data_IF_248888957877
#
_entry.id   IF_248888957877
#
_cell.length_a   1.000
_cell.length_b   1.000
_cell.length_c   1.000
_cell.angle_alpha   90.00
_cell.angle_beta   90.00
_cell.angle_gamma   90.00
#
_symmetry.space_group_name_H-M   'P 1'
#
loop_
_entity.id
_entity.type
_entity.pdbx_description
1 polymer ?
#
# COMPACT_ATOMS: atom_id res chain seq x y z
N UNK A 1 10.88 59.93 -47.64
CA UNK A 1 9.77 59.72 -48.11
C UNK A 1 8.81 59.16 -47.44
N UNK A 2 7.82 59.48 -47.82
CA UNK A 2 6.27 58.88 -47.61
C UNK A 2 5.51 58.71 -49.16
N UNK A 3 4.39 57.89 -49.82
CA UNK A 3 3.30 57.45 -48.71
C UNK A 3 3.08 56.33 -48.66
N UNK A 4 2.14 55.41 -48.06
CA UNK A 4 0.82 55.88 -47.97
C UNK A 4 -0.12 55.40 -49.11
N UNK A 5 -1.31 54.19 -49.39
CA UNK A 5 -2.57 54.65 -48.21
C UNK A 5 -2.36 52.81 -48.14
N UNK A 6 -3.36 52.08 -47.36
CA UNK A 6 -5.07 52.42 -47.32
C UNK A 6 -6.42 52.00 -47.14
N UNK A 7 -7.02 51.46 -46.96
CA UNK A 7 -7.98 51.66 -45.04
C UNK A 7 -8.63 50.17 -44.80
N UNK A 8 -9.14 50.38 -43.62
CA UNK A 8 -9.97 50.92 -42.68
C UNK A 8 -11.68 50.36 -43.00
N UNK A 9 -12.49 50.05 -42.60
CA UNK A 9 -12.98 50.34 -41.26
C UNK A 9 -13.54 48.81 -40.66
N UNK A 10 -14.20 48.57 -39.56
CA UNK A 10 -14.92 48.88 -38.29
C UNK A 10 -15.31 48.20 -37.37
N UNK A 11 -15.46 48.36 -36.43
CA UNK A 11 -16.00 49.04 -34.56
C UNK A 11 -16.95 48.06 -34.24
N UNK A 12 -16.33 47.76 -32.54
CA UNK A 12 -17.04 47.60 -31.61
C UNK A 12 -18.61 47.00 -31.15
N UNK A 13 -18.94 47.42 -30.23
CA UNK A 13 -19.26 46.00 -29.61
C UNK A 13 -20.83 46.12 -28.88
N UNK A 14 -21.46 45.18 -27.77
CA UNK A 14 -22.81 45.57 -27.34
C UNK A 14 -21.91 45.18 -25.43
N UNK A 15 -22.33 45.83 -25.07
CA UNK A 15 -22.87 45.36 -23.18
C UNK A 15 -24.22 45.84 -23.26
N UNK A 16 -24.43 44.58 -22.16
CA UNK A 16 -25.89 45.72 -21.35
C UNK A 16 -25.23 45.42 -19.81
N UNK A 17 -25.94 45.60 -18.84
CA UNK A 17 -26.13 45.64 -17.67
C UNK A 17 -27.25 45.87 -16.92
N UNK A 18 -27.43 45.43 -15.80
CA UNK A 18 -28.61 45.63 -14.63
C UNK A 18 -29.46 45.34 -14.48
N UNK A 19 -30.75 45.10 -13.20
CA UNK A 19 -30.56 45.92 -12.18
C UNK A 19 -31.39 44.91 -11.72
N UNK A 20 -30.70 44.72 -9.59
CA UNK A 20 -31.94 45.02 -8.43
C UNK A 20 -33.02 43.95 -8.96
N UNK A 21 -33.46 43.04 -7.54
CA UNK A 21 -33.15 43.37 -6.27
C UNK A 21 -34.25 42.89 -5.38
N UNK A 22 -34.25 42.60 -4.09
CA UNK A 22 -35.29 42.81 -3.22
C UNK A 22 -36.12 40.98 -2.24
N UNK A 23 -36.29 41.33 -1.32
CA UNK A 23 -36.33 40.54 -0.04
C UNK A 23 -37.43 41.22 0.99
N UNK A 24 -37.27 40.67 2.14
CA UNK A 24 -37.94 39.32 2.82
C UNK A 24 -39.41 39.35 3.22
N UNK A 25 -39.62 37.58 3.61
CA UNK A 25 -40.58 37.67 4.67
C UNK A 25 -41.93 37.15 4.35
N UNK A 26 -42.33 36.11 5.11
CA UNK A 26 -43.15 35.79 6.23
C UNK A 26 -44.03 34.79 6.73
N UNK A 27 -43.30 34.52 8.41
CA UNK A 27 -43.67 33.83 9.53
C UNK A 27 -44.30 32.59 9.01
N UNK A 28 -44.03 31.29 9.73
CA UNK A 28 -44.67 30.92 11.21
C UNK A 28 -45.94 30.48 11.67
N UNK A 29 -46.71 29.38 11.65
CA UNK A 29 -47.63 29.43 12.82
C UNK A 29 -47.84 27.93 12.98
N UNK A 30 -47.63 26.84 14.07
CA UNK A 30 -47.87 25.83 14.56
C UNK A 30 -48.75 25.80 14.73
N UNK A 31 -49.30 24.08 15.22
CA UNK A 31 -50.60 23.49 15.62
C UNK A 31 -51.62 23.04 14.99
N UNK A 32 -51.98 22.24 15.01
CA UNK A 32 -52.73 20.75 16.27
C UNK A 32 -53.40 19.73 15.47
N UNK A 33 -53.73 18.58 16.07
CA UNK A 33 -54.61 17.77 16.10
C UNK A 33 -54.08 16.07 15.77
N UNK A 34 -55.12 15.36 15.89
CA UNK A 34 -54.93 13.97 15.82
C UNK A 34 -56.28 13.32 16.91
N UNK A 35 -56.88 11.97 16.51
CA UNK A 35 -55.89 10.95 16.17
C UNK A 35 -57.10 9.71 15.64
N UNK A 36 -56.44 8.76 15.47
CA UNK A 36 -57.07 7.46 15.23
C UNK A 36 -55.95 6.32 15.10
N UNK A 37 -56.26 5.04 15.79
CA UNK A 37 -55.57 3.91 15.97
C UNK A 37 -56.03 3.44 14.43
N UNK A 38 -54.90 2.30 14.07
CA UNK A 38 -54.39 1.04 15.37
C UNK A 38 -53.03 0.19 14.62
N UNK A 39 -52.97 -1.24 15.10
CA UNK A 39 -52.26 -2.11 14.74
C UNK A 39 -50.92 -1.85 15.03
N UNK A 40 -50.41 -2.37 16.27
CA UNK A 40 -49.35 -3.39 16.75
C UNK A 40 -48.59 -3.54 15.16
N UNK A 41 -47.26 -3.95 15.75
CA UNK A 41 -46.49 -4.29 14.89
C UNK A 41 -44.35 -4.04 15.45
N UNK A 42 -43.26 -4.84 15.37
CA UNK A 42 -42.43 -4.16 15.19
C UNK A 42 -41.73 -3.15 16.28
N UNK A 43 -41.38 -3.94 17.41
CA UNK A 43 -40.34 -3.18 18.67
C UNK A 43 -39.87 -4.46 19.41
N UNK A 44 -39.68 -5.58 18.82
CA UNK A 44 -38.54 -6.42 19.35
C UNK A 44 -37.52 -6.88 18.57
N UNK A 45 -37.51 -6.40 17.43
CA UNK A 45 -36.15 -7.46 16.58
C UNK A 45 -35.34 -6.02 16.62
N UNK A 46 -35.46 -4.88 16.72
CA UNK A 46 -34.38 -3.47 16.66
C UNK A 46 -33.45 -3.43 17.95
N UNK A 47 -34.01 -4.15 19.11
CA UNK A 47 -32.96 -4.30 20.14
C UNK A 47 -32.18 -5.46 20.51
N UNK A 48 -32.06 -6.36 19.56
CA UNK A 48 -31.34 -7.37 19.36
C UNK A 48 -30.20 -7.12 18.46
N UNK A 49 -30.29 -6.54 17.58
CA UNK A 49 -29.33 -5.96 16.85
C UNK A 49 -28.05 -4.88 17.12
N UNK A 50 -28.70 -3.92 18.20
CA UNK A 50 -27.97 -3.32 18.69
C UNK A 50 -27.23 -4.02 19.95
N UNK A 51 -27.55 -4.50 20.60
CA UNK A 51 -26.97 -5.98 21.69
C UNK A 51 -25.86 -6.66 20.79
N UNK A 52 -26.07 -7.46 19.47
CA UNK A 52 -25.09 -7.96 19.08
C UNK A 52 -23.84 -7.26 18.18
N UNK A 53 -23.85 -5.64 18.12
CA UNK A 53 -22.90 -5.05 17.30
C UNK A 53 -22.04 -4.56 18.28
N UNK A 54 -22.24 -4.45 19.30
CA UNK A 54 -21.44 -4.08 20.54
C UNK A 54 -20.04 -4.96 20.91
N UNK A 55 -20.26 -6.10 20.51
CA UNK A 55 -19.09 -7.26 20.73
C UNK A 55 -18.08 -7.11 19.68
N UNK A 56 -17.05 -5.99 20.01
CA UNK A 56 -15.36 -6.00 19.76
C UNK A 56 -14.67 -7.56 19.20
N UNK A 57 -14.67 -8.01 18.23
CA UNK A 57 -14.38 -9.32 18.49
C UNK A 57 -12.77 -9.35 18.98
N UNK A 58 -12.80 -10.45 19.90
CA UNK A 58 -11.92 -10.79 20.93
C UNK A 58 -10.70 -10.09 20.71
N UNK A 59 -9.65 -9.99 21.26
CA UNK A 59 -8.18 -9.70 21.14
C UNK A 59 -7.64 -11.26 20.55
N UNK A 60 -8.18 -11.96 21.00
CA UNK A 60 -7.72 -13.56 20.89
C UNK A 60 -8.42 -14.25 19.60
N UNK A 61 -9.28 -13.78 19.58
CA UNK A 61 -10.63 -14.52 18.09
C UNK A 61 -9.43 -13.37 16.86
N UNK A 62 -9.21 -11.67 16.92
CA UNK A 62 -8.54 -11.01 15.60
C UNK A 62 -7.20 -12.10 15.83
N UNK A 63 -6.70 -11.86 16.67
CA UNK A 63 -5.33 -12.43 16.51
C UNK A 63 -5.19 -14.27 16.03
N UNK A 64 -6.59 -14.98 15.89
CA UNK A 64 -6.70 -16.03 15.71
C UNK A 64 -7.09 -16.24 13.70
N UNK A 65 -7.91 -14.75 13.63
CA UNK A 65 -7.99 -14.66 12.16
C UNK A 65 -6.89 -14.12 11.73
N UNK A 66 -5.86 -13.60 12.26
CA UNK A 66 -4.87 -12.87 11.55
C UNK A 66 -3.56 -14.03 11.57
N UNK A 67 -4.23 -15.42 12.26
CA UNK A 67 -2.66 -16.31 11.83
C UNK A 67 -3.75 -17.06 11.16
N UNK A 68 -4.87 -17.03 10.88
CA UNK A 68 -5.38 -17.60 9.23
C UNK A 68 -4.88 -17.41 8.03
N UNK A 69 -4.63 -15.83 8.37
CA UNK A 69 -4.06 -15.23 6.87
C UNK A 69 -2.80 -15.63 5.99
N UNK A 70 -2.01 -16.81 7.58
CA UNK A 70 -0.70 -17.02 6.78
C UNK A 70 -0.42 -18.39 7.01
N UNK A 71 0.28 -18.51 5.89
CA UNK A 71 0.71 -20.29 6.09
C UNK A 71 2.04 -20.60 7.25
N UNK A 72 2.46 -20.04 7.62
CA UNK A 72 3.89 -20.30 8.35
C UNK A 72 3.52 -21.10 10.19
N UNK A 73 4.83 -21.28 10.13
CA UNK A 73 4.33 -21.60 11.89
C UNK A 73 4.55 -20.63 12.83
N UNK A 74 4.58 -20.91 13.77
CA UNK A 74 5.13 -19.54 14.98
C UNK A 74 6.18 -20.07 15.24
N UNK A 75 7.03 -20.41 15.19
CA UNK A 75 8.52 -19.95 15.21
C UNK A 75 9.29 -19.74 14.05
N UNK A 76 8.40 -19.91 13.08
CA UNK A 76 9.12 -19.10 11.92
C UNK A 76 8.93 -17.96 11.89
N UNK A 77 7.28 -17.39 12.45
CA UNK A 77 6.99 -16.29 12.94
C UNK A 77 8.06 -15.88 13.37
N UNK A 78 8.42 -16.09 14.61
CA UNK A 78 9.37 -15.83 15.63
C UNK A 78 11.08 -15.86 14.97
N UNK A 79 11.44 -16.03 13.95
CA UNK A 79 12.75 -15.89 13.02
C UNK A 79 12.81 -14.83 12.11
N UNK A 80 11.12 -14.62 11.63
CA UNK A 80 11.24 -13.88 10.48
C UNK A 80 10.82 -11.96 11.60
N UNK A 81 10.59 -12.34 12.78
CA UNK A 81 10.68 -10.88 13.92
C UNK A 81 12.21 -10.93 14.80
N UNK A 82 12.74 -11.91 14.25
CA UNK A 82 14.74 -12.14 14.44
C UNK A 82 14.95 -11.46 13.16
N UNK A 83 15.39 -11.53 12.21
CA UNK A 83 15.51 -11.11 11.11
C UNK A 83 15.12 -9.64 11.12
N UNK A 84 14.22 -9.72 11.70
CA UNK A 84 13.88 -7.77 11.53
C UNK A 84 14.47 -7.02 12.61
N UNK A 85 14.70 -7.56 13.71
CA UNK A 85 15.47 -6.83 14.49
C UNK A 85 17.50 -6.89 14.13
N UNK A 86 18.11 -7.78 13.59
CA UNK A 86 18.77 -8.18 13.00
C UNK A 86 19.31 -7.15 11.82
N UNK A 87 18.35 -6.99 10.80
CA UNK A 87 18.36 -6.03 9.71
C UNK A 87 18.07 -4.73 10.23
N UNK A 88 17.30 -4.03 11.73
CA UNK A 88 17.21 -2.71 12.26
C UNK A 88 18.49 -2.48 12.41
N UNK A 89 19.42 -3.56 13.18
CA UNK A 89 20.88 -2.98 13.40
C UNK A 89 21.67 -3.18 13.01
N UNK A 90 22.07 -3.44 11.99
CA UNK A 90 22.86 -3.81 10.48
C UNK A 90 22.56 -2.73 9.74
N UNK A 91 21.68 -2.35 9.24
CA UNK A 91 21.11 -1.05 8.26
C UNK A 91 21.67 0.24 9.27
N UNK A 92 21.15 0.11 10.64
CA UNK A 92 21.72 1.48 10.93
C UNK A 92 23.11 1.67 11.18
N UNK A 93 23.62 0.58 11.33
CA UNK A 93 25.34 0.39 11.40
C UNK A 93 26.06 0.59 10.33
N UNK A 94 25.33 0.26 9.27
CA UNK A 94 26.41 0.08 7.33
C UNK A 94 25.40 1.61 6.96
N UNK A 95 24.37 2.35 7.04
CA UNK A 95 23.84 3.40 6.61
C UNK A 95 23.65 3.01 5.23
N UNK A 96 22.90 1.30 4.90
CA UNK A 96 22.48 0.99 4.48
C UNK A 96 21.55 0.41 3.74
N UNK A 97 20.68 1.75 4.20
CA UNK A 97 18.81 1.36 3.71
C UNK A 97 18.42 1.51 2.20
N UNK A 98 19.12 2.43 1.81
CA UNK A 98 18.98 2.87 0.09
C UNK A 98 19.34 0.93 -0.80
N UNK A 99 20.33 0.48 -0.51
CA UNK A 99 20.56 -0.85 -1.47
C UNK A 99 19.53 -1.66 -0.60
N UNK A 100 19.12 -1.68 0.47
CA UNK A 100 18.25 -2.57 0.86
C UNK A 100 17.04 -2.88 0.20
N UNK A 101 16.65 -1.63 0.36
CA UNK A 101 15.45 -0.86 -0.43
C UNK A 101 15.53 -0.80 -2.00
N UNK A 102 16.91 -0.95 -3.00
CA UNK A 102 17.01 -1.57 -4.09
C UNK A 102 16.67 -3.12 -4.14
N UNK A 103 17.37 -3.60 -3.46
CA UNK A 103 17.47 -5.28 -2.95
C UNK A 103 16.18 -5.51 -3.40
N UNK A 104 15.30 -5.51 -2.54
CA UNK A 104 14.01 -5.68 -2.47
C UNK A 104 12.99 -5.11 -3.81
N UNK A 105 13.25 -4.01 -4.86
CA UNK A 105 12.61 -3.71 -5.55
C UNK A 105 13.15 -4.13 -7.29
N UNK A 106 14.51 -4.99 -7.02
CA UNK A 106 14.62 -5.67 -8.03
C UNK A 106 14.39 -7.18 -8.03
N UNK A 107 14.23 -7.41 -6.65
CA UNK A 107 13.73 -9.18 -6.51
C UNK A 107 12.43 -9.37 -6.90
N UNK A 108 12.07 -8.53 -6.77
CA UNK A 108 10.38 -8.14 -7.07
C UNK A 108 9.43 -7.67 -8.51
N UNK A 109 10.91 -6.80 -8.80
CA UNK A 109 10.81 -6.20 -9.92
C UNK A 109 10.27 -6.86 -11.41
N UNK A 110 11.03 -7.95 -11.43
CA UNK A 110 11.10 -8.96 -12.68
C UNK A 110 10.04 -9.89 -13.06
N UNK A 111 9.07 -9.75 -11.71
CA UNK A 111 7.82 -10.37 -12.35
C UNK A 111 6.94 -10.48 -13.07
N UNK A 112 6.43 -11.11 -14.22
CA UNK A 112 5.08 -11.28 -14.85
C UNK A 112 4.14 -11.66 -14.84
N UNK A 113 2.60 -10.99 -14.93
CA UNK A 113 1.37 -11.32 -14.62
C UNK A 113 0.99 -12.52 -15.59
N UNK A 114 1.43 -12.63 -16.80
CA UNK A 114 1.05 -13.67 -17.49
C UNK A 114 1.97 -15.15 -17.57
N UNK A 115 3.39 -14.59 -17.24
CA UNK A 115 4.11 -16.20 -17.40
C UNK A 115 4.35 -17.02 -15.67
N UNK A 116 3.70 -16.11 -14.77
CA UNK A 116 3.80 -16.40 -13.50
C UNK A 116 5.06 -16.31 -12.97
N UNK A 117 6.05 -15.98 -13.26
CA UNK A 117 7.49 -15.76 -13.69
C UNK A 117 8.16 -15.10 -12.77
N UNK A 118 9.67 -14.85 -12.36
CA UNK A 118 10.01 -13.90 -11.72
C UNK A 118 9.29 -13.43 -10.39
N UNK A 119 9.93 -12.73 -9.92
CA UNK A 119 9.52 -11.53 -8.50
C UNK A 119 9.52 -11.70 -7.28
N UNK A 120 9.24 -11.60 -6.18
CA UNK A 120 9.78 -11.30 -5.01
C UNK A 120 10.22 -13.07 -3.89
N UNK A 121 10.91 -13.99 -4.84
CA UNK A 121 10.94 -15.00 -4.47
C UNK A 121 12.65 -15.36 -4.14
N UNK A 122 13.66 -14.26 -4.09
CA UNK A 122 15.00 -14.18 -3.91
C UNK A 122 16.36 -15.24 -4.84
N UNK A 123 15.26 -15.13 -5.97
CA UNK A 123 16.23 -15.43 -7.78
C UNK A 123 17.10 -14.52 -7.89
N UNK A 124 17.38 -13.15 -6.71
CA UNK A 124 18.32 -12.46 -7.38
C UNK A 124 19.66 -12.57 -7.13
N UNK A 125 19.94 -13.58 -6.10
CA UNK A 125 21.13 -14.32 -5.56
C UNK A 125 21.64 -15.37 -6.23
N UNK A 126 20.66 -15.92 -7.06
CA UNK A 126 21.48 -17.10 -8.34
C UNK A 126 22.41 -16.13 -9.39
N UNK A 127 23.64 -16.89 -9.96
CA UNK A 127 24.53 -16.78 -10.30
C UNK A 127 24.21 -15.58 -11.39
N UNK A 128 23.27 -16.34 -12.47
CA UNK A 128 22.76 -15.94 -13.72
C UNK A 128 22.06 -14.13 -13.26
N UNK A 129 21.19 -14.12 -12.36
CA UNK A 129 20.45 -12.32 -12.23
C UNK A 129 21.15 -12.19 -11.44
N UNK A 130 22.37 -12.55 -10.82
CA UNK A 130 23.34 -11.64 -10.17
C UNK A 130 24.38 -10.60 -10.90
N UNK A 131 24.15 -11.78 -11.61
CA UNK A 131 24.86 -11.06 -13.27
C UNK A 131 24.61 -10.59 -14.30
N UNK A 132 23.16 -9.80 -14.57
CA UNK A 132 22.33 -9.23 -14.89
C UNK A 132 23.10 -7.83 -14.57
N UNK A 133 22.92 -6.52 -16.02
CA UNK A 133 23.04 -5.37 -15.62
C UNK A 133 22.94 -4.32 -14.95
N UNK A 134 21.79 -4.84 -15.14
CA UNK A 134 20.33 -3.78 -14.33
C UNK A 134 20.57 -4.00 -12.38
N UNK A 135 21.35 -5.44 -12.45
CA UNK A 135 21.28 -5.69 -10.89
C UNK A 135 22.82 -5.54 -10.13
N UNK A 136 23.91 -4.50 -11.25
CA UNK A 136 24.94 -4.25 -10.88
C UNK A 136 25.46 -3.65 -9.45
N UNK A 137 26.48 -4.33 -8.50
CA UNK A 137 26.71 -3.72 -7.18
C UNK A 137 25.41 -4.29 -6.36
N UNK A 138 24.59 -5.25 -6.62
CA UNK A 138 23.39 -5.74 -5.49
C UNK A 138 23.81 -7.07 -4.91
N UNK A 139 24.85 -7.40 -5.45
CA UNK A 139 25.84 -8.49 -4.37
C UNK A 139 26.42 -7.86 -3.08
N UNK A 140 26.48 -6.70 -2.84
CA UNK A 140 26.68 -6.02 -1.27
C UNK A 140 25.56 -5.73 -0.62
N UNK A 141 24.63 -5.90 -1.45
CA UNK A 141 23.01 -5.80 -0.24
C UNK A 141 22.61 -7.52 0.26
N UNK A 142 23.00 -8.53 -0.73
CA UNK A 142 23.09 -9.94 -0.61
C UNK A 142 24.75 -10.54 0.80
N UNK A 143 25.49 -9.84 0.18
CA UNK A 143 26.21 -10.35 1.43
C UNK A 143 26.22 -9.43 2.65
N UNK A 144 25.19 -8.33 2.53
CA UNK A 144 24.98 -7.66 4.00
C UNK A 144 23.55 -8.92 4.50
N UNK A 145 22.84 -9.43 3.59
CA UNK A 145 21.57 -10.23 4.07
C UNK A 145 21.86 -12.02 4.72
N UNK A 146 23.54 -12.36 4.50
CA UNK A 146 23.92 -13.32 4.21
C UNK A 146 24.38 -13.15 5.82
N UNK A 147 24.75 -12.26 6.60
CA UNK A 147 24.76 -11.78 7.80
C UNK A 147 23.65 -11.74 8.64
N UNK A 148 22.54 -11.94 8.41
CA UNK A 148 21.35 -11.88 8.98
C UNK A 148 21.13 -13.11 8.75
N UNK A 149 21.38 -14.05 7.64
CA UNK A 149 20.83 -15.21 7.64
C UNK A 149 21.72 -16.46 8.28
N UNK A 150 22.75 -16.57 8.30
CA UNK A 150 23.82 -16.80 9.02
C UNK A 150 23.01 -16.96 10.45
N UNK A 151 22.60 -16.16 11.15
CA UNK A 151 22.00 -15.88 12.47
C UNK A 151 20.88 -16.46 12.70
N UNK A 152 20.27 -16.49 11.54
CA UNK A 152 18.59 -16.36 11.42
C UNK A 152 18.17 -17.89 10.17
N UNK A 153 19.26 -18.85 10.56
CA UNK A 153 19.07 -19.49 9.64
C UNK A 153 17.49 -20.12 8.60
N UNK A 154 16.09 -20.45 8.89
CA UNK A 154 15.22 -20.70 9.10
C UNK A 154 14.41 -19.56 7.93
N UNK A 155 14.82 -18.38 7.66
CA UNK A 155 14.15 -17.43 6.59
C UNK A 155 14.47 -17.97 5.69
N UNK A 156 13.35 -17.95 4.69
CA UNK A 156 13.84 -17.75 2.94
C UNK A 156 14.51 -16.42 2.77
N UNK A 157 15.56 -16.66 1.79
CA UNK A 157 16.30 -15.08 0.82
C UNK A 157 14.91 -14.21 0.26
N UNK A 158 14.06 -15.07 0.03
CA UNK A 158 12.95 -14.25 -0.50
C UNK A 158 12.22 -13.64 0.74
N UNK A 159 11.99 -14.23 1.74
CA UNK A 159 11.10 -13.78 2.91
C UNK A 159 12.10 -12.53 3.54
N UNK A 160 13.96 -12.69 3.04
CA UNK A 160 14.49 -11.92 4.09
C UNK A 160 14.73 -10.50 3.23
N UNK A 161 14.87 -10.73 1.72
CA UNK A 161 15.61 -9.43 1.30
C UNK A 161 13.92 -8.58 0.76
N UNK A 162 12.81 -9.02 1.05
CA UNK A 162 11.34 -8.01 1.14
C UNK A 162 11.32 -7.61 2.43
N UNK A 163 11.90 -8.44 3.53
CA UNK A 163 11.50 -7.40 4.84
C UNK A 163 12.98 -6.82 5.40
N UNK A 164 13.76 -6.78 4.77
CA UNK A 164 15.58 -5.72 4.38
C UNK A 164 14.74 -4.17 3.69
N UNK A 165 13.53 -4.49 2.62
CA UNK A 165 12.97 -3.40 1.77
C UNK A 165 12.23 -2.87 3.19
N UNK A 166 11.41 -3.35 3.54
CA UNK A 166 10.29 -2.99 4.61
C UNK A 166 11.44 -2.47 5.86
N UNK A 167 12.43 -2.85 6.06
CA UNK A 167 12.83 -2.35 7.62
C UNK A 167 13.84 -1.04 7.01
N UNK A 168 14.39 -1.31 5.59
CA UNK A 168 15.02 0.32 5.13
C UNK A 168 14.34 1.37 5.56
N UNK A 169 12.91 0.94 4.87
CA UNK A 169 11.88 2.44 5.04
C UNK A 169 11.81 2.60 5.64
N UNK A 170 11.36 1.79 6.89
CA UNK A 170 10.82 1.99 8.61
C UNK A 170 12.49 2.54 9.17
N UNK A 171 13.21 2.25 9.31
CA UNK A 171 14.22 2.99 10.21
C UNK A 171 14.86 3.88 9.32
N UNK A 172 14.11 4.70 8.80
CA UNK A 172 14.75 6.08 7.87
C UNK A 172 13.26 6.96 7.79
N UNK A 173 12.47 6.73 8.67
CA UNK A 173 11.57 7.58 9.27
C UNK A 173 10.16 7.51 8.27
N UNK A 174 10.35 6.60 7.42
CA UNK A 174 9.08 6.67 6.29
C UNK A 174 7.96 5.05 7.13
N UNK A 175 6.48 4.96 6.01
CA UNK A 175 5.87 4.34 7.04
C UNK A 175 5.94 3.17 6.47
N UNK A 176 5.05 2.64 8.30
CA UNK A 176 5.15 1.08 8.47
C UNK A 176 4.51 -0.04 7.18
N UNK A 177 5.19 -0.61 6.75
CA UNK A 177 4.13 -1.57 5.89
C UNK A 177 4.28 -2.96 6.18
N UNK A 178 2.81 -3.31 6.26
CA UNK A 178 2.54 -4.74 6.73
C UNK A 178 2.84 -6.05 5.64
N UNK A 179 4.01 -6.71 6.11
CA UNK A 179 4.97 -7.62 5.71
C UNK A 179 4.41 -8.85 6.30
N UNK A 180 3.76 -9.71 4.85
CA UNK A 180 3.08 -11.02 5.27
C UNK A 180 4.37 -11.91 4.51
N UNK A 181 4.70 -12.70 5.82
CA UNK A 181 5.91 -13.65 5.31
C UNK A 181 5.45 -15.41 4.69
N UNK A 182 6.31 -15.93 3.84
CA UNK A 182 6.01 -17.04 3.76
C UNK A 182 6.21 -17.77 2.04
N UNK A 183 7.29 -16.35 1.68
CA UNK A 183 7.48 -16.39 0.45
C UNK A 183 8.69 -18.11 0.39
N UNK A 184 9.17 -18.49 -0.96
CA UNK A 184 9.64 -19.76 -0.95
C UNK A 184 10.83 -19.44 -2.13
N UNK A 185 12.34 -19.71 -1.83
CA UNK A 185 13.46 -19.93 -2.21
C UNK A 185 13.56 -20.24 -3.76
N UNK A 186 13.57 -19.34 -5.00
CA UNK A 186 13.70 -20.18 -5.89
C UNK A 186 14.87 -19.61 -6.50
N UNK A 187 15.30 -21.28 -7.21
CA UNK A 187 16.20 -21.35 -7.85
C UNK A 187 16.45 -20.90 -9.28
N UNK A 188 15.32 -20.49 -10.15
CA UNK A 188 14.60 -20.38 -11.05
C UNK A 188 15.20 -18.40 -11.30
N UNK A 189 16.22 -18.52 -12.07
CA UNK A 189 16.25 -17.11 -12.54
C UNK A 189 15.24 -16.45 -13.62
N UNK A 190 14.54 -15.64 -14.02
CA UNK A 190 13.96 -14.95 -14.85
C UNK A 190 15.13 -14.05 -16.07
N UNK A 191 14.54 -14.30 -17.74
CA UNK A 191 15.34 -13.75 -17.82
C UNK A 191 15.64 -11.85 -18.21
N UNK A 192 16.96 -11.72 -18.39
CA UNK A 192 17.50 -9.89 -18.30
C UNK A 192 15.86 -9.52 -19.06
N UNK A 193 16.25 -8.29 -18.80
CA UNK A 193 15.29 -6.90 -19.65
C UNK A 193 14.16 -6.94 -18.80
N UNK A 194 13.95 -7.03 -17.47
CA UNK A 194 12.29 -7.13 -16.90
C UNK A 194 12.12 -5.74 -16.35
N UNK A 195 13.18 -5.23 -15.86
CA UNK A 195 13.41 -3.74 -15.11
C UNK A 195 13.45 -2.38 -16.03
N UNK A 196 12.70 -1.54 -15.13
CA UNK A 196 12.73 -0.41 -15.77
C UNK A 196 14.12 0.39 -16.12
N UNK A 197 14.37 0.74 -17.59
CA UNK A 197 15.56 1.29 -17.84
C UNK A 197 14.90 2.46 -18.04
N UNK A 198 16.37 3.42 -17.28
CA UNK A 198 16.26 4.90 -16.63
C UNK A 198 16.07 6.15 -17.48
N UNK A 199 16.75 5.74 -19.04
CA UNK A 199 16.77 6.34 -20.58
C UNK A 199 15.28 6.51 -21.41
N UNK A 200 14.28 5.94 -20.10
CA UNK A 200 12.77 5.70 -21.21
C UNK A 200 11.78 6.36 -20.27
N UNK A 201 10.91 6.81 -21.51
CA UNK A 201 9.40 7.40 -20.62
C UNK A 201 8.62 6.64 -20.20
N UNK A 202 7.22 7.72 -20.30
CA UNK A 202 6.18 7.14 -19.91
C UNK A 202 5.28 5.68 -20.75
N UNK A 203 5.21 5.55 -21.43
CA UNK A 203 5.08 4.27 -22.47
C UNK A 203 6.24 2.59 -21.91
N UNK A 204 7.47 3.07 -21.51
CA UNK A 204 8.13 1.49 -21.17
C UNK A 204 7.69 2.04 -19.85
N UNK A 205 7.58 3.03 -18.35
CA UNK A 205 7.10 2.58 -16.96
C UNK A 205 5.55 1.83 -17.12
N UNK A 206 4.97 2.32 -17.81
CA UNK A 206 3.66 1.68 -17.82
C UNK A 206 3.63 0.34 -19.02
N UNK A 207 4.50 0.19 -19.48
CA UNK A 207 4.61 -1.32 -20.03
C UNK A 207 5.66 -2.19 -18.78
N UNK A 208 6.74 -1.85 -18.34
CA UNK A 208 7.56 -2.75 -17.23
C UNK A 208 6.02 -2.75 -15.91
N UNK A 209 5.46 -1.98 -15.51
CA UNK A 209 5.01 -2.51 -14.16
C UNK A 209 3.54 -2.73 -14.62
N UNK A 210 2.80 -2.67 -15.61
CA UNK A 210 1.53 -3.47 -16.52
C UNK A 210 1.98 -4.77 -16.72
N UNK A 211 2.99 -5.25 -16.61
CA UNK A 211 3.20 -6.79 -16.82
C UNK A 211 3.67 -7.04 -15.46
N UNK A 212 3.55 -6.45 -14.20
CA UNK A 212 3.48 -6.83 -13.23
C UNK A 212 2.38 -6.92 -12.37
N UNK A 213 1.24 -6.17 -12.71
CA UNK A 213 -0.11 -6.21 -12.83
C UNK A 213 0.04 -4.59 -11.45
N UNK A 214 0.76 -4.09 -11.85
CA UNK A 214 0.82 -2.55 -10.83
C UNK A 214 0.07 -1.59 -11.75
N UNK A 215 -0.29 -0.44 -10.68
CA UNK A 215 -1.73 0.41 -11.63
C UNK A 215 0.00 1.71 -12.08
N UNK A 216 -1.24 3.24 -12.56
CA UNK A 216 -0.30 3.50 -12.48
C UNK A 216 -0.17 5.18 -11.20
N UNK A 217 -0.93 4.55 -10.34
CA UNK A 217 -0.65 4.93 -8.82
C UNK A 217 0.13 4.35 -8.04
N UNK A 218 0.79 3.02 -8.47
CA UNK A 218 2.21 1.96 -7.83
C UNK A 218 3.09 2.75 -8.79
N UNK A 219 3.19 3.35 -9.83
CA UNK A 219 4.18 3.57 -10.60
C UNK A 219 4.65 4.61 -9.97
N UNK A 220 3.90 5.74 -9.70
CA UNK A 220 4.64 7.15 -9.11
C UNK A 220 4.77 6.81 -7.34
N UNK A 221 3.73 6.06 -7.17
CA UNK A 221 3.85 5.83 -5.51
C UNK A 221 5.73 5.61 -5.24
N UNK A 222 5.77 3.99 -6.23
CA UNK A 222 6.88 3.22 -5.73
C UNK A 222 8.12 3.86 -6.37
N UNK A 223 8.07 5.25 -7.47
CA UNK A 223 9.46 5.80 -7.85
C UNK A 223 9.64 7.09 -6.23
N UNK A 224 8.91 7.31 -5.63
CA UNK A 224 9.33 8.06 -4.56
C UNK A 224 9.90 7.11 -3.44
N UNK A 225 10.24 5.86 -3.93
CA UNK A 225 11.69 5.18 -3.41
C UNK A 225 13.22 5.88 -3.40
N UNK A 226 12.96 6.65 -4.77
CA UNK A 226 14.40 6.93 -5.02
C UNK A 226 14.61 8.49 -3.95
N UNK A 227 13.92 8.49 -3.14
CA UNK A 227 13.61 9.62 -2.05
C UNK A 227 15.21 9.21 -1.23
N UNK A 228 15.36 7.65 -1.14
CA UNK A 228 16.84 7.30 -0.43
C UNK A 228 17.84 6.89 -1.69
N UNK A 229 19.03 7.55 -1.46
CA UNK A 229 20.64 7.19 -1.71
C UNK A 229 20.65 8.00 -2.79
N UNK A 230 21.27 7.41 -4.19
CA UNK A 230 21.69 7.98 -5.15
C UNK A 230 22.14 7.07 -5.99
N UNK A 231 22.24 7.76 -7.54
CA UNK A 231 22.98 6.93 -8.32
C UNK A 231 24.59 6.92 -8.31
N UNK A 232 25.41 5.62 -9.07
CA UNK A 232 26.78 5.40 -8.97
C UNK A 232 27.48 4.97 -10.29
N UNK A 233 27.95 5.81 -10.73
CA UNK A 233 28.89 5.75 -12.30
C UNK A 233 28.69 4.36 -12.72
N UNK A 234 29.54 3.60 -11.60
CA UNK A 234 30.04 2.03 -11.79
C UNK A 234 29.05 1.11 -11.99
N UNK A 235 27.38 1.64 -11.68
CA UNK A 235 26.47 0.90 -11.57
C UNK A 235 25.06 1.20 -12.53
N UNK A 236 25.47 2.58 -12.75
CA UNK A 236 23.84 2.71 -13.49
C UNK A 236 24.35 3.68 -14.98
N UNK A 237 25.61 3.76 -15.09
CA UNK A 237 26.36 5.50 -16.19
C UNK A 237 25.76 6.68 -15.57
N UNK A 238 24.61 7.18 -14.01
CA UNK A 238 24.47 8.16 -13.83
C UNK A 238 24.91 8.26 -12.73
N UNK A 239 24.94 9.70 -11.76
CA UNK A 239 25.75 9.76 -10.65
C UNK A 239 25.10 10.83 -9.50
N UNK A 240 24.91 11.01 -8.78
CA UNK A 240 24.19 12.21 -7.48
C UNK A 240 22.99 11.66 -6.98
N UNK A 241 22.32 11.83 -5.82
CA UNK A 241 21.51 11.52 -5.12
C UNK A 241 20.41 12.33 -6.06
N UNK A 242 19.34 11.83 -5.24
CA UNK A 242 17.88 12.71 -6.06
C UNK A 242 17.20 13.77 -4.99
N UNK A 243 17.55 13.55 -3.35
CA UNK A 243 17.59 14.35 -2.46
C UNK A 243 18.56 14.56 -1.88
N UNK A 244 18.37 16.19 -0.83
CA UNK A 244 19.55 16.70 -0.66
C UNK A 244 20.12 16.06 1.31
N UNK A 245 19.07 15.00 1.74
CA UNK A 245 19.23 14.42 2.89
C UNK A 245 18.68 12.21 2.48
N UNK A 246 19.64 11.74 1.45
CA UNK A 246 19.36 10.43 1.00
C UNK A 246 19.89 9.25 1.61
N UNK A 247 19.42 9.39 3.39
CA UNK A 247 19.27 8.53 4.01
C UNK A 247 17.94 8.74 5.03
N UNK A 248 16.90 9.94 4.36
CA UNK A 248 15.75 10.07 5.44
C UNK A 248 14.65 9.67 4.51
N UNK A 249 13.49 9.05 4.39
CA UNK A 249 12.12 8.79 3.73
C UNK A 249 11.72 10.06 3.94
N UNK A 250 11.39 10.77 3.22
CA UNK A 250 10.10 11.71 3.12
C UNK A 250 9.72 11.70 1.72
N UNK A 251 8.54 12.94 1.39
CA UNK A 251 8.42 13.02 -0.01
C UNK A 251 9.31 14.12 -0.71
N UNK A 252 10.37 14.40 -0.30
CA UNK A 252 11.47 15.82 -0.23
C UNK A 252 11.84 15.07 -2.18
N UNK A 253 11.76 13.86 -2.53
CA UNK A 253 12.11 13.39 -4.27
C UNK A 253 11.18 13.94 -4.96
N UNK A 254 9.35 14.18 -4.71
CA UNK A 254 8.43 14.82 -5.27
C UNK A 254 8.54 16.40 -5.75
N UNK A 255 8.93 16.85 -4.37
CA UNK A 255 9.00 18.11 -3.97
C UNK A 255 10.33 18.82 -4.83
N UNK A 256 11.71 18.01 -5.26
CA UNK A 256 12.45 18.43 -6.11
C UNK A 256 12.24 18.41 -7.56
N UNK A 257 11.20 16.89 -8.03
CA UNK A 257 11.14 16.87 -8.67
C UNK A 257 10.47 17.74 -9.59
N UNK A 258 9.13 18.34 -8.90
CA UNK A 258 8.32 19.79 -9.47
C UNK A 258 9.37 21.12 -9.75
N UNK A 259 10.42 21.59 -9.06
CA UNK A 259 11.30 22.51 -8.87
C UNK A 259 11.86 22.26 -10.33
N UNK A 260 12.30 21.92 -11.57
CA UNK A 260 13.11 22.21 -12.58
C UNK A 260 14.67 21.68 -12.15
N UNK A 261 15.87 21.78 -12.77
CA UNK A 261 17.15 21.50 -12.19
C UNK A 261 17.37 22.20 -10.89
N UNK A 262 17.68 21.19 -9.82
CA UNK A 262 18.56 21.52 -8.42
C UNK A 262 19.72 21.29 -8.17
N UNK A 263 20.59 21.86 -8.19
CA UNK A 263 22.21 21.68 -8.30
C UNK A 263 23.04 20.93 -7.11
N UNK A 264 23.25 19.96 -7.95
CA UNK A 264 23.79 18.81 -7.31
C UNK A 264 22.60 17.53 -6.60
N UNK A 265 21.31 17.90 -7.96
CA UNK A 265 20.61 16.34 -7.13
C UNK A 265 20.61 15.67 -9.05
N UNK A 266 20.38 14.60 -8.76
CA UNK A 266 19.84 13.80 -9.78
C UNK A 266 18.13 14.05 -10.34
N UNK A 267 18.07 14.09 -11.08
CA UNK A 267 16.99 13.74 -12.03
C UNK A 267 17.28 12.31 -13.22
N UNK A 268 16.39 11.11 -13.25
CA UNK A 268 16.93 10.19 -14.62
C UNK A 268 15.36 10.62 -15.14
N UNK A 269 15.92 10.34 -16.59
CA UNK A 269 14.73 10.13 -18.14
C UNK A 269 13.63 9.80 -17.38
N UNK A 270 13.16 8.83 -16.68
CA UNK A 270 12.23 8.09 -16.07
C UNK A 270 11.33 9.14 -15.28
N UNK A 271 12.55 9.48 -14.17
CA UNK A 271 11.82 10.33 -13.37
C UNK A 271 11.48 11.90 -13.56
N UNK A 272 11.57 12.38 -14.63
CA UNK A 272 10.97 13.28 -15.09
C UNK A 272 9.87 12.78 -16.07
N UNK A 273 9.92 11.96 -16.92
CA UNK A 273 9.07 11.61 -17.48
C UNK A 273 7.13 11.45 -16.65
N UNK A 274 7.67 11.11 -15.01
CA UNK A 274 6.53 11.61 -14.56
C UNK A 274 5.76 12.50 -14.24
N UNK A 275 6.02 13.64 -15.15
CA UNK A 275 5.50 14.99 -15.22
C UNK A 275 4.76 15.42 -16.71
N UNK A 276 5.62 13.78 -17.63
CA UNK A 276 4.81 14.02 -19.19
C UNK A 276 3.38 14.41 -18.96
N UNK A 277 2.56 12.65 -17.99
CA UNK A 277 1.47 12.37 -18.17
C UNK A 277 0.75 12.48 -17.52
N UNK A 278 -0.64 13.27 -17.37
CA UNK A 278 -1.24 14.14 -16.60
C UNK A 278 -1.76 13.48 -16.03
N UNK A 279 -1.73 12.08 -15.73
CA UNK A 279 -2.38 11.45 -13.94
C UNK A 279 -1.07 10.94 -13.47
N UNK A 280 0.39 10.54 -14.25
CA UNK A 280 1.18 10.33 -13.63
C UNK A 280 1.35 12.15 -12.21
N UNK A 281 1.45 12.61 -13.50
CA UNK A 281 1.77 14.31 -13.09
C UNK A 281 0.88 14.79 -11.70
N UNK A 282 -0.73 13.97 -11.55
CA UNK A 282 -1.44 14.21 -10.55
C UNK A 282 -0.96 13.68 -9.16
N UNK A 283 -0.79 12.48 -9.36
CA UNK A 283 0.18 12.01 -8.14
C UNK A 283 1.37 13.00 -7.52
N UNK A 284 2.13 12.81 -8.57
CA UNK A 284 3.61 14.08 -8.00
C UNK A 284 3.20 14.87 -7.37
N UNK A 285 2.14 15.81 -7.75
CA UNK A 285 1.72 16.78 -7.19
C UNK A 285 0.76 16.89 -5.92
N UNK A 286 0.16 15.80 -5.71
CA UNK A 286 -0.62 14.97 -4.81
C UNK A 286 0.58 15.07 -3.82
N UNK A 287 1.77 13.94 -4.25
CA UNK A 287 2.42 13.71 -2.81
C UNK A 287 3.72 14.67 -2.86
N UNK A 288 3.76 15.13 -3.44
CA UNK A 288 5.09 16.64 -3.20
C UNK A 288 4.22 17.66 -1.91
N UNK A 289 3.24 17.81 -2.11
CA UNK A 289 2.05 18.76 -0.97
C UNK A 289 1.63 17.79 0.34
N UNK A 290 1.73 16.31 -0.11
CA UNK A 290 0.87 15.10 0.99
C UNK A 290 1.40 14.54 1.34
N UNK A 291 2.39 14.46 2.55
CA UNK A 291 3.35 13.61 2.60
C UNK A 291 2.55 12.15 3.21
N UNK A 292 1.78 12.61 4.04
CA UNK A 292 0.64 11.52 4.77
C UNK A 292 -0.24 10.50 3.44
N UNK A 293 -0.72 11.13 2.20
CA UNK A 293 -1.16 10.85 1.17
C UNK A 293 0.10 9.96 0.56
N UNK A 294 1.04 10.55 0.09
CA UNK A 294 2.65 9.65 -0.11
C UNK A 294 2.96 8.59 0.34
N UNK A 295 2.82 8.08 1.78
CA UNK A 295 3.28 7.49 2.89
C UNK A 295 2.15 6.60 2.66
N UNK A 296 0.93 6.71 3.07
CA UNK A 296 -0.28 5.74 2.51
C UNK A 296 -0.04 5.16 1.47
N UNK A 297 -0.14 5.93 0.16
CA UNK A 297 -0.30 5.01 -1.15
C UNK A 297 1.06 4.15 -1.62
N UNK A 298 2.16 4.52 -0.79
CA UNK A 298 3.51 4.03 -1.11
C UNK A 298 3.42 2.43 -0.12
N UNK A 299 3.34 2.49 1.52
CA UNK A 299 2.80 1.41 1.77
C UNK A 299 1.83 0.34 1.26
N UNK A 300 0.59 1.06 0.69
CA UNK A 300 -0.16 0.07 -0.41
C UNK A 300 0.76 -0.54 -1.48
N UNK A 301 1.47 0.35 -1.98
CA UNK A 301 2.08 0.20 -3.35
C UNK A 301 3.15 -1.04 -3.24
N UNK A 302 3.98 -0.90 -2.01
CA UNK A 302 4.99 -1.44 -1.68
C UNK A 302 4.77 -2.84 -1.37
N UNK A 303 3.81 -3.10 -0.30
CA UNK A 303 3.32 -4.27 -0.08
C UNK A 303 2.54 -4.85 -1.14
N UNK A 304 1.78 -4.61 -2.50
CA UNK A 304 1.40 -5.15 -3.59
C UNK A 304 2.31 -5.75 -4.02
N UNK A 305 3.93 -4.95 -4.73
CA UNK A 305 4.80 -5.24 -5.37
C UNK A 305 5.76 -6.73 -4.56
N UNK A 306 6.05 -6.29 -2.99
CA UNK A 306 6.55 -7.99 -2.21
C UNK A 306 5.48 -9.05 -1.92
N UNK A 307 4.13 -8.88 -2.65
CA UNK A 307 3.24 -9.78 -2.59
C UNK A 307 3.10 -10.36 -3.84
N UNK A 308 3.83 -9.69 -5.16
CA UNK A 308 3.70 -10.18 -6.17
C UNK A 308 4.35 -12.06 -6.72
N UNK A 309 3.13 -12.35 -7.36
CA UNK A 309 2.99 -13.88 -7.80
C UNK A 309 3.07 -14.45 -6.19
N UNK A 310 2.96 -13.72 -4.83
CA UNK A 310 2.79 -15.18 -3.52
C UNK A 310 1.86 -14.80 -2.95
N UNK A 311 1.05 -15.80 -3.66
CA UNK A 311 -0.52 -16.10 -2.93
C UNK A 311 -0.27 -16.38 -1.89
N UNK A 312 -0.64 -15.63 -0.64
CA UNK A 312 -0.90 -16.07 0.67
C UNK A 312 -2.23 -16.60 0.13
N UNK A 313 -2.96 -18.12 0.73
CA UNK A 313 -4.18 -18.83 0.64
C UNK A 313 -5.17 -18.12 0.41
N UNK A 314 -5.79 -17.70 0.02
CA UNK A 314 -6.98 -17.01 0.61
C UNK A 314 -7.77 -16.25 -0.56
N UNK A 315 -7.19 -16.72 -1.41
CA UNK A 315 -7.96 -15.87 -3.19
C UNK A 315 -8.49 -16.81 -3.07
N UNK A 316 -8.82 -18.33 -2.83
CA UNK A 316 -10.01 -19.00 -3.22
C UNK A 316 -11.00 -19.01 -2.04
N UNK A 317 -10.84 -18.15 -1.20
CA UNK A 317 -12.18 -18.15 0.03
C UNK A 317 -13.40 -17.17 -0.52
N UNK A 318 -13.61 -17.27 -1.71
CA UNK A 318 -14.77 -16.72 -1.89
C UNK A 318 -15.77 -18.12 -3.10
N UNK A 319 -16.74 -18.23 -2.75
CA UNK A 319 -17.78 -18.78 -3.21
C UNK A 319 -18.01 -20.50 -3.33
N UNK A 320 -17.69 -20.76 -1.90
CA UNK A 320 -18.37 -22.37 -1.71
C UNK A 320 -19.46 -22.28 -0.99
N UNK A 321 -20.04 -21.46 -0.40
CA UNK A 321 -21.31 -22.08 0.32
C UNK A 321 -22.08 -22.43 -0.21
N UNK A 322 -22.32 -23.74 0.22
CA UNK A 322 -23.80 -24.52 0.12
C UNK A 322 -23.61 -25.54 1.24
N UNK A 323 -25.28 -25.64 1.93
CA UNK A 323 -25.70 -26.64 2.34
C UNK A 323 -25.03 -27.72 4.01
N UNK A 324 -25.41 -26.98 4.35
CA UNK A 324 -26.19 -28.31 5.67
C UNK A 324 -25.46 -28.82 6.40
N UNK A 325 -25.16 -27.62 7.54
CA UNK A 325 -23.81 -28.28 8.63
C UNK A 325 -24.37 -27.49 10.08
N UNK A 326 -24.34 -25.85 9.68
CA UNK A 326 -24.05 -24.92 10.77
C UNK A 326 -25.86 -24.26 11.31
N UNK A 327 -26.32 -25.53 11.74
CA UNK A 327 -27.47 -25.04 12.15
C UNK A 327 -28.09 -25.73 13.77
N UNK A 328 -27.29 -27.26 14.20
CA UNK A 328 -27.23 -27.67 15.52
C UNK A 328 -26.98 -27.26 16.49
N UNK A 329 -25.70 -26.48 16.57
CA UNK A 329 -24.56 -25.81 17.57
C UNK A 329 -25.86 -24.76 18.36
N UNK A 330 -26.13 -23.74 17.51
CA UNK A 330 -26.33 -22.31 17.62
C UNK A 330 -27.87 -22.61 18.55
N UNK A 331 -29.13 -23.49 17.85
CA UNK A 331 -29.64 -23.83 18.61
C UNK A 331 -29.74 -24.32 19.60
N UNK A 332 -28.88 -25.05 20.24
CA UNK A 332 -28.41 -25.69 21.63
C UNK A 332 -28.23 -24.63 22.99
N UNK A 333 -27.23 -23.89 22.27
CA UNK A 333 -27.08 -22.42 23.04
C UNK A 333 -28.16 -21.49 23.17
N UNK A 334 -28.55 -21.05 22.55
CA UNK A 334 -29.76 -20.62 22.42
C UNK A 334 -31.20 -20.94 23.74
N UNK A 335 -30.99 -22.48 23.51
CA UNK A 335 -32.07 -22.70 24.23
C UNK A 335 -31.78 -22.72 25.77
N UNK A 336 -30.01 -22.96 26.21
CA UNK A 336 -29.80 -23.24 27.67
C UNK A 336 -29.93 -21.76 27.98
N UNK A 337 -29.50 -21.11 27.22
CA UNK A 337 -29.11 -19.48 27.73
C UNK A 337 -30.90 -18.98 28.03
N UNK A 338 -31.72 -19.24 26.93
CA UNK A 338 -33.34 -18.72 27.47
C UNK A 338 -33.53 -20.03 28.69
N UNK A 339 -33.54 -20.93 29.13
CA UNK A 339 -33.98 -21.87 30.15
C UNK A 339 -33.05 -21.36 31.54
N UNK A 340 -31.73 -21.02 31.07
CA UNK A 340 -31.05 -20.55 32.56
C UNK A 340 -32.20 -19.27 33.15
N UNK A 341 -32.00 -17.99 31.91
CA UNK A 341 -32.64 -16.54 32.12
C UNK A 341 -34.35 -17.03 32.96
N UNK A 342 -34.57 -18.16 32.53
CA UNK A 342 -36.11 -18.14 33.16
C UNK A 342 -36.12 -18.94 34.08
N UNK A 343 -35.56 -19.64 34.72
CA UNK A 343 -34.96 -20.55 35.76
C UNK A 343 -34.32 -19.32 36.98
N UNK A 344 -33.62 -18.70 36.57
CA UNK A 344 -33.11 -17.04 37.22
C UNK A 344 -34.04 -16.15 37.82
N UNK A 345 -35.00 -16.26 36.61
CA UNK A 345 -36.19 -14.99 36.93
C UNK A 345 -37.53 -15.92 37.68
N UNK A 346 -37.98 -16.87 37.83
CA UNK A 346 -38.84 -17.81 38.96
C UNK A 346 -37.99 -17.99 40.27
N UNK A 347 -36.75 -18.14 40.46
CA UNK A 347 -35.87 -17.88 41.51
C UNK A 347 -35.97 -16.73 42.27
N UNK A 348 -35.98 -15.87 41.53
CA UNK A 348 -36.04 -14.78 42.52
C UNK A 348 -37.61 -13.80 42.28
N UNK A 349 -38.32 -14.64 41.98
CA UNK A 349 -39.94 -14.49 42.57
C UNK A 349 -40.17 -15.46 43.73
N UNK A 350 -39.74 -16.39 43.76
CA UNK A 350 -40.10 -17.15 44.80
C UNK A 350 -39.06 -16.00 46.14
N UNK A 351 -37.99 -15.84 46.08
CA UNK A 351 -37.22 -15.51 47.15
C UNK A 351 -37.53 -13.77 47.60
N UNK A 352 -38.84 -13.81 46.88
CA UNK A 352 -39.79 -12.17 47.21
C UNK A 352 -40.96 -12.70 48.10
N UNK A 353 -41.41 -14.04 47.96
CA UNK A 353 -42.59 -14.85 48.49
C UNK A 353 -42.31 -15.24 49.18
N UNK A 354 -41.68 -15.73 50.03
CA UNK A 354 -40.59 -16.23 51.08
C UNK A 354 -40.13 -15.11 51.91
#
# INVERSE_FOLDING_TARGET
MKPVLGGATTETPLKFQFSRGIDPRRTDRKRRDAPSRNKSGWKIETLLIETLLISKPSSHLLKLLAMAKVIVDSEYLKEIERARRELRALIANKNCAPIMLRLAWHDAGTYDVNTKTGGPNGSIRNEEECAHGANSGLKIAIDFCEQVKSKCPRITYADLYQLAGVVAVEVTGGPTIDFVPGRKDSKISPKEGRLPNATKGVPHLREVFYRMGLSDKDIVALSGGHTLGRAHPERSGFDGPWTAEPLKFDNSYFKELLKGESEGLLKLPTDVALLDDPEFRRYVELYAKDEDAFFKDYAESHKKLSELGFASTQSGAKAFVKDGTILAQSAVGIAVAATVVILSYFYEIRKKMN
#
